data_IF_391311094034
#
_entry.id   IF_391311094034
#
_cell.length_a   1.000
_cell.length_b   1.000
_cell.length_c   1.000
_cell.angle_alpha   90.00
_cell.angle_beta   90.00
_cell.angle_gamma   90.00
#
_symmetry.space_group_name_H-M   'P 1'
#
loop_
_entity.id
_entity.type
_entity.pdbx_description
1 polymer ?
#
# COMPACT_ATOMS: atom_id res chain seq x y z
N UNK A 1 8.53 -5.26 17.01
CA UNK A 1 8.97 -4.80 15.79
C UNK A 1 7.35 -4.95 15.56
N UNK A 2 6.32 -4.05 14.68
CA UNK A 2 4.89 -3.96 14.33
C UNK A 2 5.13 -4.75 13.00
N UNK A 3 3.77 -5.35 12.28
CA UNK A 3 4.00 -5.55 10.64
C UNK A 3 3.88 -4.03 10.05
N UNK A 4 4.56 -4.10 8.53
CA UNK A 4 4.83 -3.13 7.99
C UNK A 4 4.58 -3.61 6.35
N UNK A 5 3.63 -3.37 5.76
CA UNK A 5 3.35 -3.51 4.47
C UNK A 5 3.66 -1.81 3.92
N UNK A 6 4.57 -1.97 2.33
CA UNK A 6 4.55 -0.93 1.72
C UNK A 6 4.16 -0.99 0.27
N UNK A 7 3.00 -0.21 -0.10
CA UNK A 7 2.73 -0.35 -1.57
C UNK A 7 3.09 1.03 -2.30
N UNK A 8 3.02 0.85 -3.79
CA UNK A 8 3.30 1.89 -4.32
C UNK A 8 1.94 2.43 -4.79
N UNK A 9 1.74 3.50 -4.81
CA UNK A 9 0.32 4.13 -5.27
C UNK A 9 0.66 5.43 -6.46
N UNK A 10 -0.14 6.27 -7.26
CA UNK A 10 0.31 7.14 -8.08
C UNK A 10 -1.01 8.47 -8.17
N UNK A 11 -0.91 8.63 -7.19
CA UNK A 11 -2.37 9.60 -7.07
C UNK A 11 -1.84 11.01 -8.32
N UNK A 12 -2.58 11.27 -8.73
CA UNK A 12 -2.59 12.11 -10.30
C UNK A 12 -1.37 11.97 -11.01
N UNK A 13 -1.22 10.75 -11.40
CA UNK A 13 0.11 10.52 -11.70
C UNK A 13 1.63 10.60 -11.26
N UNK A 14 1.77 11.01 -9.87
CA UNK A 14 2.64 10.69 -9.29
C UNK A 14 3.55 10.02 -8.19
N UNK A 15 4.32 9.40 -8.78
CA UNK A 15 4.63 8.21 -7.61
C UNK A 15 4.80 8.51 -6.30
N UNK A 16 3.99 7.84 -5.09
CA UNK A 16 4.05 8.10 -4.03
C UNK A 16 4.32 6.55 -3.52
N UNK A 17 4.63 6.33 -2.22
CA UNK A 17 5.21 5.56 -1.27
C UNK A 17 4.16 5.52 -0.19
N UNK A 18 3.28 4.43 0.23
CA UNK A 18 1.97 4.66 1.05
C UNK A 18 2.88 3.01 2.25
N UNK A 19 2.99 3.71 3.52
CA UNK A 19 2.81 2.46 4.54
C UNK A 19 2.27 2.28 5.57
N UNK A 20 1.21 1.22 5.18
CA UNK A 20 0.67 0.32 6.43
C UNK A 20 1.07 -0.07 7.46
N UNK A 21 0.98 0.21 8.53
CA UNK A 21 1.13 0.01 10.09
C UNK A 21 0.26 -1.10 10.25
N UNK A 22 0.38 -2.38 11.00
CA UNK A 22 -1.02 -2.92 11.40
C UNK A 22 -0.33 -3.74 12.65
N UNK A 23 -1.93 -3.90 13.68
CA UNK A 23 -1.34 -4.61 15.17
C UNK A 23 -0.28 -5.94 15.04
N UNK A 24 0.57 -6.23 16.02
CA UNK A 24 1.49 -6.86 16.34
C UNK A 24 0.98 -8.49 16.29
N UNK A 25 1.41 -9.54 15.16
CA UNK A 25 1.14 -10.16 14.35
C UNK A 25 -0.11 -10.42 13.71
N UNK A 26 -0.42 -9.37 13.28
CA UNK A 26 -1.37 -9.08 12.12
C UNK A 26 -0.87 -8.95 10.55
N UNK A 27 0.14 -9.90 10.33
CA UNK A 27 0.54 -9.11 8.61
C UNK A 27 -0.66 -9.36 7.72
N UNK A 28 -1.54 -10.00 8.01
CA UNK A 28 -2.83 -10.39 6.84
C UNK A 28 -3.33 -8.81 6.75
N UNK A 29 -3.59 -8.47 7.84
CA UNK A 29 -4.14 -6.95 8.07
C UNK A 29 -3.74 -5.92 7.28
N UNK A 30 -2.53 -5.38 7.18
CA UNK A 30 -2.52 -4.66 6.43
C UNK A 30 -2.08 -4.58 5.09
N UNK A 31 -1.63 -6.01 4.48
CA UNK A 31 -1.35 -6.57 3.58
C UNK A 31 -3.24 -6.72 2.54
N UNK A 32 -4.48 -7.08 3.26
CA UNK A 32 -5.71 -7.11 2.46
C UNK A 32 -5.84 -5.64 2.62
N UNK A 33 -5.69 -4.64 3.59
CA UNK A 33 -5.87 -3.09 3.00
C UNK A 33 -5.16 -2.82 2.16
N UNK A 34 -3.92 -3.17 1.76
CA UNK A 34 -3.32 -2.63 0.49
C UNK A 34 -4.21 -3.16 -0.50
N UNK A 35 -4.76 -4.55 -0.75
CA UNK A 35 -5.32 -5.06 -2.03
C UNK A 35 -6.36 -3.99 -2.18
N UNK A 36 -7.31 -3.67 -1.22
CA UNK A 36 -8.46 -2.84 -0.95
C UNK A 36 -7.89 -1.61 -1.66
N UNK A 37 -6.92 -0.81 -1.14
CA UNK A 37 -6.43 0.39 -1.84
C UNK A 37 -5.85 0.19 -2.98
N UNK A 38 -5.67 -0.72 -3.30
CA UNK A 38 -5.64 -0.55 -4.40
C UNK A 38 -6.10 -0.70 -5.79
N UNK A 39 -7.64 -0.83 -5.25
CA UNK A 39 -8.31 -1.22 -6.18
C UNK A 39 -9.49 0.53 -6.43
N UNK A 40 -8.85 0.96 -5.08
CA UNK A 40 -9.60 2.54 -4.79
C UNK A 40 -8.92 3.59 -5.63
N UNK A 41 -7.26 3.33 -5.62
CA UNK A 41 -5.91 4.26 -6.15
C UNK A 41 -5.80 4.05 -7.23
N UNK A 42 -6.13 3.16 -7.80
CA UNK A 42 -5.27 2.31 -9.49
C UNK A 42 -4.21 2.15 -9.08
N UNK A 43 -3.66 0.97 -10.13
CA UNK A 43 -2.37 0.31 -9.61
C UNK A 43 -1.27 1.57 -9.97
N UNK A 44 0.21 1.05 -9.62
CA UNK A 44 0.96 2.02 -10.05
C UNK A 44 1.63 2.15 -11.52
N UNK A 45 1.83 3.39 -11.51
CA UNK A 45 2.41 3.33 -12.99
C UNK A 45 3.61 3.95 -13.14
N UNK A 46 5.15 3.38 -13.35
CA UNK A 46 6.36 3.47 -13.54
C UNK A 46 6.40 4.44 -14.15
N UNK A 47 7.27 5.56 -13.76
CA UNK A 47 7.63 6.61 -14.61
C UNK A 47 9.03 6.14 -16.19
N UNK A 48 8.17 6.70 -17.13
CA UNK A 48 9.20 6.60 -18.57
C UNK A 48 10.58 6.90 -18.80
#
# INVERSE_FOLDING_TARGET
GLPATAMPTAPEGLPVGVQLIGPLFEDRTPLHLAELLEQTLGPFHPPQ
#
